data_IF_185845926277
#
_entry.id   IF_185845926277
#
_cell.length_a   1.000
_cell.length_b   1.000
_cell.length_c   1.000
_cell.angle_alpha   90.00
_cell.angle_beta   90.00
_cell.angle_gamma   90.00
#
_symmetry.space_group_name_H-M   'P 1'
#
loop_
_entity.id
_entity.type
_entity.pdbx_description
1 polymer ?
#
# COMPACT_ATOMS: atom_id res chain seq x y z
N UNK A 1 -32.27 -7.54 25.03
CA UNK A 1 -31.78 -6.21 24.86
C UNK A 1 -30.60 -6.74 23.61
N UNK A 2 -31.12 -5.95 22.20
CA UNK A 2 -30.77 -6.26 20.85
C UNK A 2 -29.51 -5.76 20.82
N UNK A 3 -28.33 -5.87 20.49
CA UNK A 3 -27.40 -5.34 19.97
C UNK A 3 -27.50 -4.95 18.24
N UNK A 4 -27.64 -3.67 18.55
CA UNK A 4 -27.81 -3.32 16.69
C UNK A 4 -26.52 -3.63 16.26
N UNK A 5 -26.20 -4.48 15.51
CA UNK A 5 -25.37 -4.79 14.51
C UNK A 5 -24.91 -4.36 13.20
N UNK A 6 -25.37 -2.87 12.94
CA UNK A 6 -25.41 -2.29 11.94
C UNK A 6 -24.21 -1.40 12.24
N UNK A 7 -23.11 -1.61 13.09
CA UNK A 7 -21.80 -0.85 13.45
C UNK A 7 -20.53 -1.66 13.83
N UNK A 8 -21.01 -2.97 13.35
CA UNK A 8 -19.61 -3.78 13.95
C UNK A 8 -18.56 -3.93 12.79
N UNK A 9 -17.61 -3.56 13.31
CA UNK A 9 -16.70 -3.17 12.41
C UNK A 9 -16.43 -4.45 11.84
N UNK A 10 -16.28 -4.98 10.69
CA UNK A 10 -15.93 -6.41 9.79
C UNK A 10 -14.64 -6.82 9.93
N UNK A 11 -14.88 -7.88 10.83
CA UNK A 11 -13.19 -8.72 10.89
C UNK A 11 -12.72 -9.07 10.01
N UNK A 12 -13.03 -8.21 8.33
CA UNK A 12 -12.70 -9.01 7.37
C UNK A 12 -11.82 -7.97 6.67
N UNK A 13 -11.54 -6.23 7.70
CA UNK A 13 -10.21 -5.61 6.59
C UNK A 13 -9.41 -5.75 7.85
N UNK A 14 -8.82 -7.11 7.08
CA UNK A 14 -7.09 -7.41 7.72
C UNK A 14 -5.98 -6.09 7.38
N UNK A 15 -5.39 -5.52 7.77
CA UNK A 15 -4.07 -4.68 7.09
C UNK A 15 -3.29 -5.58 6.13
N UNK A 16 -3.28 -6.99 5.93
CA UNK A 16 -2.58 -7.61 5.58
C UNK A 16 -3.41 -8.23 4.04
N UNK A 17 -4.21 -8.96 3.87
CA UNK A 17 -5.33 -8.60 3.21
C UNK A 17 -5.34 -7.29 1.58
N UNK A 18 -5.20 -6.09 2.70
CA UNK A 18 -5.31 -5.08 2.32
C UNK A 18 -4.01 -4.78 1.35
N UNK A 19 -2.69 -5.07 2.12
CA UNK A 19 -1.65 -5.06 1.64
C UNK A 19 -1.33 -6.17 0.74
N UNK A 20 -2.03 -7.11 0.34
CA UNK A 20 -1.80 -7.94 -1.08
C UNK A 20 -2.64 -7.36 -1.93
N UNK A 21 -3.66 -6.68 -1.41
CA UNK A 21 -4.52 -6.21 -2.73
C UNK A 21 -4.03 -4.77 -3.41
N UNK A 22 -3.38 -3.78 -2.64
CA UNK A 22 -2.70 -2.81 -2.66
C UNK A 22 -1.23 -2.98 -3.75
N UNK A 23 -0.88 -3.85 -3.04
CA UNK A 23 0.35 -4.40 -3.86
C UNK A 23 -0.06 -4.92 -5.30
N UNK A 24 -0.70 -5.58 -5.54
CA UNK A 24 -1.46 -6.12 -6.98
C UNK A 24 -1.84 -4.78 -7.88
N UNK A 25 -2.97 -4.14 -7.19
CA UNK A 25 -3.51 -2.92 -8.03
C UNK A 25 -2.19 -1.92 -8.71
N UNK A 26 -1.67 -1.57 -7.48
CA UNK A 26 -0.31 -0.50 -7.49
C UNK A 26 1.02 -1.16 -8.87
N UNK A 27 1.55 -2.32 -8.49
CA UNK A 27 2.05 -3.18 -9.33
C UNK A 27 1.56 -3.24 -10.73
N UNK A 28 0.26 -3.45 -10.79
CA UNK A 28 -0.38 -3.99 -12.18
C UNK A 28 -0.48 -2.27 -12.94
N UNK A 29 -1.01 -1.15 -12.48
CA UNK A 29 -0.89 -0.12 -12.62
C UNK A 29 0.33 0.64 -13.43
N UNK A 30 1.57 0.05 -12.15
CA UNK A 30 2.59 0.50 -12.76
C UNK A 30 3.34 -0.46 -13.82
N UNK A 31 2.74 -1.59 -13.90
CA UNK A 31 3.37 -2.32 -15.37
C UNK A 31 2.61 -1.61 -16.53
N UNK A 32 0.76 -1.74 -16.81
CA UNK A 32 0.99 -0.52 -17.46
C UNK A 32 1.46 0.66 -18.09
N UNK A 33 2.09 1.29 -17.47
CA UNK A 33 2.38 2.54 -17.60
C UNK A 33 4.46 2.38 -17.95
N UNK A 34 4.63 0.82 -17.40
CA UNK A 34 6.31 1.17 -17.88
C UNK A 34 5.77 0.32 -18.88
N UNK A 35 5.26 -0.52 -19.16
CA UNK A 35 5.45 -1.13 -20.60
C UNK A 35 4.85 -0.31 -21.91
N UNK A 36 4.07 0.82 -21.60
CA UNK A 36 4.21 1.94 -22.68
C UNK A 36 5.72 2.64 -22.82
N UNK A 37 6.05 2.79 -21.46
CA UNK A 37 7.63 3.44 -21.58
C UNK A 37 8.40 2.63 -22.36
N UNK A 38 8.43 1.73 -22.09
CA UNK A 38 9.63 0.33 -22.84
C UNK A 38 9.02 0.11 -24.43
N UNK A 39 7.69 0.20 -25.09
CA UNK A 39 7.20 0.01 -26.46
C UNK A 39 7.83 1.63 -27.02
N UNK A 40 8.04 2.50 -26.03
CA UNK A 40 8.10 3.94 -26.69
C UNK A 40 9.84 3.92 -26.63
N UNK A 41 10.35 3.22 -25.99
CA UNK A 41 12.09 3.50 -26.20
C UNK A 41 12.64 4.01 -25.23
N UNK A 42 11.48 4.80 -23.94
CA UNK A 42 12.13 5.46 -22.92
C UNK A 42 12.64 4.71 -21.60
N UNK A 43 12.32 3.62 -21.33
CA UNK A 43 12.82 2.46 -20.22
C UNK A 43 13.40 0.89 -20.73
N UNK A 44 13.75 0.27 -20.25
CA UNK A 44 14.61 -0.62 -20.23
C UNK A 44 13.29 -1.64 -19.73
N UNK A 45 13.46 -3.12 -19.99
CA UNK A 45 12.98 -3.93 -19.26
C UNK A 45 12.67 -3.98 -18.02
N UNK A 46 14.51 -3.85 -17.53
CA UNK A 46 14.60 -3.73 -15.91
C UNK A 46 14.22 -2.65 -15.09
N UNK A 47 14.22 -1.44 -15.92
CA UNK A 47 13.56 -0.25 -15.19
C UNK A 47 11.99 -0.59 -15.08
N UNK A 48 11.14 -0.99 -16.15
CA UNK A 48 9.59 -1.76 -15.84
C UNK A 48 9.51 -2.49 -14.64
N UNK A 49 10.54 -3.72 -14.50
CA UNK A 49 10.49 -4.00 -13.67
C UNK A 49 10.82 -4.18 -12.55
N UNK A 50 11.47 -2.76 -12.35
CA UNK A 50 11.94 -2.15 -10.72
C UNK A 50 10.82 -1.15 -10.19
N UNK A 51 10.09 -0.71 -11.34
CA UNK A 51 8.97 0.23 -11.54
C UNK A 51 7.69 -0.75 -10.48
N UNK A 52 7.38 -1.84 -11.78
CA UNK A 52 6.40 -2.70 -10.48
C UNK A 52 6.83 -3.04 -9.13
N UNK A 53 7.84 -3.22 -8.64
CA UNK A 53 8.34 -4.03 -7.96
C UNK A 53 7.70 -2.71 -6.68
N UNK A 54 8.43 -1.52 -7.25
CA UNK A 54 8.62 -0.28 -6.28
C UNK A 54 6.92 0.18 -5.64
N UNK A 55 6.09 0.04 -6.84
CA UNK A 55 4.53 0.85 -6.76
C UNK A 55 3.91 -0.71 -5.83
N UNK A 56 4.23 -2.08 -6.17
CA UNK A 56 3.77 -3.11 -5.44
C UNK A 56 4.22 -2.86 -3.79
N UNK A 57 5.81 -2.78 -3.62
CA UNK A 57 5.18 -2.45 -2.04
C UNK A 57 4.79 -1.35 -1.52
N UNK A 58 5.15 0.06 -2.28
CA UNK A 58 4.14 1.21 -2.16
C UNK A 58 2.89 0.85 -1.39
N UNK A 59 1.95 0.19 -2.78
CA UNK A 59 0.84 0.10 -2.69
C UNK A 59 0.17 -0.75 -1.31
N UNK A 60 1.20 -1.75 -1.37
CA UNK A 60 0.80 -2.63 -0.19
C UNK A 60 1.17 -2.13 1.11
N UNK A 61 1.79 -0.91 1.47
CA UNK A 61 2.30 -0.42 2.44
C UNK A 61 1.12 0.55 2.61
N UNK A 62 0.44 1.24 1.84
CA UNK A 62 -0.59 2.25 1.44
C UNK A 62 -1.79 1.77 1.76
N UNK A 63 -2.00 0.08 1.00
CA UNK A 63 -3.82 -0.87 1.57
C UNK A 63 -3.33 -0.72 3.12
N UNK A 64 -2.39 -1.19 3.46
CA UNK A 64 -2.82 -2.13 4.99
C UNK A 64 -2.82 -0.70 5.96
N UNK A 65 -1.54 0.06 5.79
CA UNK A 65 -1.84 1.46 6.38
C UNK A 65 -2.80 2.12 6.82
N UNK A 66 -3.92 2.45 5.48
CA UNK A 66 -4.84 3.01 5.17
C UNK A 66 -5.51 2.53 5.80
N UNK A 67 -5.91 1.18 5.78
CA UNK A 67 -7.19 0.32 6.41
C UNK A 67 -6.96 0.46 7.41
N UNK A 68 -5.59 0.42 8.63
CA UNK A 68 -5.73 0.09 10.05
C UNK A 68 -6.74 1.47 10.32
N UNK A 69 -5.40 2.45 10.08
CA UNK A 69 -5.88 3.84 10.27
C UNK A 69 -7.44 4.57 10.33
N UNK A 70 -7.85 3.84 9.26
CA UNK A 70 -9.42 3.69 8.99
C UNK A 70 -10.46 3.27 9.85
N UNK A 71 -9.24 1.88 10.12
CA UNK A 71 -10.53 1.59 11.18
C UNK A 71 -9.65 2.45 12.81
N UNK A 72 -9.46 2.71 12.85
CA UNK A 72 -8.63 3.22 14.45
C UNK A 72 -9.47 4.49 14.63
N UNK A 73 -9.91 5.54 13.09
CA UNK A 73 -10.58 6.64 12.92
C UNK A 73 -12.23 6.35 13.26
N UNK A 74 -12.69 5.06 12.77
CA UNK A 74 -13.86 4.94 13.15
C UNK A 74 -14.28 4.28 14.50
N UNK A 75 -13.45 3.53 15.41
CA UNK A 75 -13.05 3.67 16.35
C UNK A 75 -13.05 5.00 17.18
N UNK A 76 -13.02 6.08 16.92
CA UNK A 76 -12.63 7.43 17.35
C UNK A 76 -11.09 7.48 18.37
N UNK A 77 -9.80 6.89 17.68
CA UNK A 77 -8.83 6.87 17.92
C UNK A 77 -7.37 7.45 16.66
N UNK A 78 -7.88 8.78 17.27
CA UNK A 78 -7.25 9.60 16.07
C UNK A 78 -5.59 9.83 16.44
N UNK A 79 -5.42 10.12 17.63
CA UNK A 79 -4.19 9.85 18.21
C UNK A 79 -3.27 8.24 17.59
N UNK A 80 -4.10 7.29 17.41
CA UNK A 80 -3.65 6.19 17.16
C UNK A 80 -3.33 6.12 15.54
N UNK A 81 -4.50 6.75 14.93
CA UNK A 81 -4.04 6.68 13.89
C UNK A 81 -3.01 7.27 13.10
N UNK A 82 -3.05 8.67 13.56
CA UNK A 82 -1.58 9.06 13.06
C UNK A 82 -0.49 9.00 13.56
N UNK A 83 -0.26 8.41 14.80
CA UNK A 83 0.68 7.42 15.22
C UNK A 83 1.03 6.40 14.18
N UNK A 84 0.18 5.60 13.87
CA UNK A 84 0.29 4.18 12.90
C UNK A 84 0.58 4.98 11.66
N UNK A 85 -0.09 5.22 11.51
CA UNK A 85 0.30 6.08 9.80
C UNK A 85 1.52 6.35 9.85
N UNK A 86 1.95 7.53 10.64
CA UNK A 86 3.38 8.00 10.57
C UNK A 86 4.68 6.49 10.54
N UNK A 87 4.19 5.67 11.50
CA UNK A 87 4.87 4.17 11.84
C UNK A 87 4.92 3.77 10.41
N UNK A 88 3.89 3.74 9.43
CA UNK A 88 3.43 2.86 8.78
C UNK A 88 4.09 3.87 6.90
N UNK A 89 4.66 5.10 7.40
CA UNK A 89 5.09 5.81 6.14
C UNK A 89 6.96 5.09 6.56
N UNK A 90 7.15 5.31 8.10
CA UNK A 90 8.31 5.28 8.25
C UNK A 90 9.04 3.90 7.87
N UNK A 91 8.21 2.67 8.05
CA UNK A 91 8.46 1.27 7.56
C UNK A 91 8.27 1.50 5.70
N UNK A 92 7.46 1.88 5.09
CA UNK A 92 7.91 2.39 3.51
C UNK A 92 9.45 2.48 3.26
N UNK A 93 9.52 3.85 3.76
CA UNK A 93 10.92 4.21 3.67
C UNK A 93 12.37 3.16 3.91
N UNK A 94 11.68 2.31 4.94
CA UNK A 94 12.90 1.59 5.38
C UNK A 94 13.03 0.36 4.24
N UNK A 95 11.87 0.39 3.98
CA UNK A 95 11.63 -1.03 3.22
C UNK A 95 11.98 -0.64 1.21
N UNK A 96 11.79 0.30 1.28
CA UNK A 96 12.11 0.96 -0.15
C UNK A 96 13.97 0.88 0.02
N UNK A 97 14.74 1.32 0.97
CA UNK A 97 15.73 1.12 0.83
C UNK A 97 16.34 -0.05 0.82
N UNK A 98 16.16 -1.04 1.66
CA UNK A 98 16.01 -2.90 2.08
C UNK A 98 16.24 -3.46 0.54
N UNK A 99 14.88 -2.79 -0.31
CA UNK A 99 14.81 -3.58 -1.10
C UNK A 99 15.64 -3.13 -2.47
N UNK A 100 16.21 -1.99 -2.67
CA UNK A 100 17.20 -1.50 -3.01
C UNK A 100 16.34 -0.82 -4.54
N UNK A 101 15.20 -0.25 -4.20
CA UNK A 101 14.17 -0.01 -5.19
C UNK A 101 14.93 1.63 -5.47
N UNK A 102 15.65 2.21 -4.93
CA UNK A 102 16.20 3.58 -5.82
C UNK A 102 16.79 3.85 -7.19
N UNK A 103 15.80 4.26 -8.14
CA UNK A 103 16.21 4.46 -9.31
C UNK A 103 17.05 5.79 -9.04
N UNK A 104 18.03 5.53 -9.47
CA UNK A 104 19.36 6.37 -9.49
C UNK A 104 18.84 7.05 -10.85
#
# INVERSE_FOLDING_TARGET
MQENSLFTLSNTRLPFDHFISGALIAGMGAAALGFSDYLNNRATKKDVAKKIAKYAVTGGFVGAVGIHASNLIAQKKYLNAAAFTAAGIGGLLIAEELIKLESK
#
